data_IF_570386065429
#
_entry.id   IF_570386065429
#
_cell.length_a   1.000
_cell.length_b   1.000
_cell.length_c   1.000
_cell.angle_alpha   90.00
_cell.angle_beta   90.00
_cell.angle_gamma   90.00
#
_symmetry.space_group_name_H-M   'P 1'
#
loop_
_entity.id
_entity.type
_entity.pdbx_description
1 polymer ?
#
# COMPACT_ATOMS: atom_id res chain seq x y z
N UNK A 1 8.97 -39.61 8.13
CA UNK A 1 8.56 -38.91 6.78
C UNK A 1 6.91 -38.46 6.31
N UNK A 2 7.19 -37.46 5.57
CA UNK A 2 5.67 -36.70 5.39
C UNK A 2 4.45 -37.48 4.42
N UNK A 3 2.99 -37.58 4.65
CA UNK A 3 2.48 -38.47 4.24
C UNK A 3 1.83 -37.56 2.93
N UNK A 4 1.84 -37.87 1.84
CA UNK A 4 0.84 -36.82 0.97
C UNK A 4 -0.11 -37.57 0.37
N UNK A 5 -1.24 -37.02 0.50
CA UNK A 5 -2.64 -37.40 -0.19
C UNK A 5 -2.68 -36.36 -1.25
N UNK A 6 -3.38 -37.46 -2.31
CA UNK A 6 -3.53 -36.76 -4.01
C UNK A 6 -4.97 -36.96 -4.13
N UNK A 7 -5.23 -36.49 -5.06
CA UNK A 7 -6.58 -36.42 -5.47
C UNK A 7 -7.44 -38.00 -5.70
N UNK A 8 -6.38 -39.12 -6.08
CA UNK A 8 -7.03 -40.31 -6.18
C UNK A 8 -7.86 -40.71 -4.62
N UNK A 9 -6.63 -40.46 -3.84
CA UNK A 9 -6.83 -40.93 -2.17
C UNK A 9 -8.21 -40.61 -1.77
N UNK A 10 -8.53 -39.35 -2.14
CA UNK A 10 -9.97 -38.34 -1.91
C UNK A 10 -11.40 -39.34 -2.47
N UNK A 11 -10.87 -39.41 -3.84
CA UNK A 11 -11.97 -40.39 -4.83
C UNK A 11 -12.07 -41.95 -3.86
N UNK A 12 -10.75 -42.43 -3.59
CA UNK A 12 -11.10 -43.96 -3.09
C UNK A 12 -12.20 -43.77 -1.76
N UNK A 13 -12.03 -42.44 -0.89
CA UNK A 13 -12.43 -42.51 0.66
C UNK A 13 -14.02 -42.04 0.56
N UNK A 14 -14.07 -40.93 -0.92
CA UNK A 14 -15.74 -41.32 -1.41
C UNK A 14 -16.76 -42.31 -1.53
N UNK A 15 -15.78 -43.38 -2.28
CA UNK A 15 -16.23 -44.71 -2.98
C UNK A 15 -16.72 -45.35 -1.52
N UNK A 16 -15.72 -45.52 0.03
CA UNK A 16 -15.79 -45.77 1.02
C UNK A 16 -17.14 -45.28 1.85
N UNK A 17 -17.73 -44.54 1.28
CA UNK A 17 -19.23 -43.23 1.75
C UNK A 17 -18.73 -43.24 2.84
N UNK A 18 -17.02 -42.28 3.21
CA UNK A 18 -16.51 -41.46 3.72
C UNK A 18 -17.01 -40.02 3.84
N UNK A 19 -16.96 -38.98 4.08
CA UNK A 19 -17.04 -37.49 3.87
C UNK A 19 -15.94 -36.69 4.72
N UNK A 20 -14.87 -37.75 5.42
CA UNK A 20 -14.05 -37.08 6.69
C UNK A 20 -12.98 -37.83 5.89
N UNK A 21 -11.72 -36.90 5.53
CA UNK A 21 -10.19 -37.47 5.40
C UNK A 21 -9.43 -37.27 6.43
N UNK A 22 -9.03 -38.11 7.72
CA UNK A 22 -8.53 -37.60 8.50
C UNK A 22 -7.03 -36.90 8.41
N UNK A 23 -6.30 -36.16 8.71
CA UNK A 23 -5.07 -35.17 8.43
C UNK A 23 -4.13 -35.22 10.01
N UNK A 24 -3.13 -35.28 10.00
CA UNK A 24 -1.77 -35.28 10.50
C UNK A 24 -1.26 -33.84 10.64
N UNK A 25 -0.24 -33.27 11.25
CA UNK A 25 0.74 -32.41 11.06
C UNK A 25 1.64 -32.63 10.20
N UNK A 26 2.09 -33.66 9.46
CA UNK A 26 2.69 -33.84 8.80
C UNK A 26 2.25 -34.62 8.10
N UNK A 27 1.02 -34.34 7.05
CA UNK A 27 0.17 -34.76 6.29
C UNK A 27 0.17 -33.02 5.16
N UNK A 28 0.81 -33.59 3.64
CA UNK A 28 1.05 -32.61 2.83
C UNK A 28 -0.41 -32.57 2.29
N UNK A 29 -0.99 -32.07 1.58
CA UNK A 29 -2.79 -32.21 0.69
C UNK A 29 -2.00 -31.33 -0.45
N UNK A 30 -1.80 -31.72 -1.61
CA UNK A 30 -1.87 -31.21 -3.44
C UNK A 30 -2.72 -30.65 -3.18
N UNK A 31 -3.09 -29.29 -4.14
CA UNK A 31 -3.84 -28.75 -4.45
C UNK A 31 -5.28 -29.50 -5.12
N UNK A 32 -4.56 -30.59 -6.11
CA UNK A 32 -6.08 -31.10 -7.30
C UNK A 32 -6.45 -31.87 -6.20
N UNK A 33 -5.84 -32.53 -4.62
CA UNK A 33 -6.68 -33.27 -3.53
C UNK A 33 -8.06 -32.46 -3.17
N UNK A 34 -7.37 -30.72 -2.76
CA UNK A 34 -8.09 -30.30 -1.79
C UNK A 34 -9.77 -29.44 -3.23
N UNK A 35 -9.47 -29.69 -4.28
CA UNK A 35 -10.33 -29.07 -5.10
C UNK A 35 -11.17 -30.34 -5.71
N UNK A 36 -10.67 -31.69 -5.82
CA UNK A 36 -11.54 -32.74 -5.56
C UNK A 36 -12.52 -33.17 -4.16
N UNK A 37 -11.90 -32.72 -3.38
CA UNK A 37 -12.57 -32.64 -1.98
C UNK A 37 -13.48 -32.07 -1.60
N UNK A 38 -13.58 -30.62 -2.15
CA UNK A 38 -14.84 -29.93 -2.37
C UNK A 38 -15.63 -29.76 -3.26
N UNK A 39 -15.32 -30.62 -4.23
CA UNK A 39 -16.11 -30.80 -5.40
C UNK A 39 -17.15 -32.03 -4.90
N UNK A 40 -16.90 -32.86 -3.73
CA UNK A 40 -17.14 -34.20 -3.66
C UNK A 40 -17.76 -33.90 -1.95
N UNK A 41 -17.38 -32.65 -1.34
CA UNK A 41 -17.84 -32.43 0.06
C UNK A 41 -17.36 -33.41 1.36
N UNK A 42 -16.01 -33.19 1.24
CA UNK A 42 -15.70 -33.81 2.10
C UNK A 42 -14.33 -33.41 2.33
N UNK A 43 -14.40 -33.12 3.73
CA UNK A 43 -13.55 -32.57 4.76
C UNK A 43 -12.38 -32.93 5.33
N UNK A 44 -11.28 -32.17 5.30
CA UNK A 44 -10.39 -32.68 6.08
C UNK A 44 -10.59 -32.09 7.61
N UNK A 45 -9.75 -33.62 8.34
CA UNK A 45 -10.01 -33.42 10.13
C UNK A 45 -8.73 -33.83 10.68
N UNK A 46 -8.45 -32.93 11.82
CA UNK A 46 -7.28 -33.33 12.24
C UNK A 46 -7.37 -34.79 13.28
N UNK A 47 -7.01 -35.67 12.73
CA UNK A 47 -6.97 -37.35 14.05
C UNK A 47 -6.18 -36.81 15.55
N UNK A 48 -6.61 -36.54 16.67
CA UNK A 48 -6.03 -36.40 17.68
C UNK A 48 -6.35 -38.17 18.10
N UNK A 49 -5.69 -38.81 18.87
CA UNK A 49 -5.79 -40.12 18.85
C UNK A 49 -5.34 -40.16 20.63
N UNK A 50 -6.31 -40.85 21.63
CA UNK A 50 -6.29 -41.78 22.59
C UNK A 50 -6.77 -40.94 23.80
N UNK A 51 -7.89 -41.87 24.38
CA UNK A 51 -8.88 -42.94 24.64
C UNK A 51 -9.94 -42.45 25.74
N UNK A 52 -10.83 -43.42 25.24
CA UNK A 52 -11.73 -43.43 25.60
C UNK A 52 -11.56 -43.46 27.38
N UNK A 53 -12.93 -43.30 28.42
CA UNK A 53 -13.75 -44.12 29.34
C UNK A 53 -14.96 -42.75 29.61
N UNK A 54 -15.96 -43.53 29.56
CA UNK A 54 -17.30 -42.43 29.45
C UNK A 54 -17.07 -43.22 31.41
N UNK A 55 -17.81 -41.88 32.37
CA UNK A 55 -18.95 -41.92 32.63
C UNK A 55 -19.49 -40.36 33.30
N UNK A 56 -20.37 -40.18 32.50
CA UNK A 56 -21.53 -39.37 32.91
C UNK A 56 -22.13 -38.20 34.20
N UNK A 57 -21.45 -37.29 34.46
CA UNK A 57 -22.03 -36.22 35.40
C UNK A 57 -22.18 -35.22 34.74
N UNK A 58 -23.25 -34.05 34.26
CA UNK A 58 -23.93 -33.49 34.99
C UNK A 58 -23.01 -32.01 34.16
N UNK A 59 -23.06 -31.00 33.28
CA UNK A 59 -22.86 -29.83 32.66
C UNK A 59 -22.01 -28.92 34.34
N UNK A 60 -20.93 -28.35 33.25
CA UNK A 60 -20.75 -27.35 33.53
C UNK A 60 -19.65 -26.96 32.43
N UNK A 61 -20.03 -26.55 31.14
CA UNK A 61 -18.57 -26.05 30.43
C UNK A 61 -19.45 -24.76 29.11
N UNK A 62 -18.63 -23.58 29.68
CA UNK A 62 -17.97 -22.34 28.88
C UNK A 62 -19.06 -22.11 27.92
N UNK A 63 -20.27 -21.74 28.02
CA UNK A 63 -20.39 -20.56 27.80
C UNK A 63 -19.45 -19.14 27.68
N UNK A 64 -18.42 -19.30 27.21
CA UNK A 64 -17.75 -18.33 26.66
C UNK A 64 -17.93 -17.60 25.59
N UNK A 65 -18.71 -16.10 25.55
CA UNK A 65 -19.32 -15.00 24.78
C UNK A 65 -17.67 -14.71 24.76
N UNK A 66 -17.57 -14.04 22.87
CA UNK A 66 -16.30 -13.46 22.92
C UNK A 66 -16.66 -12.40 23.94
N UNK A 67 -15.89 -11.79 25.07
CA UNK A 67 -16.30 -10.86 25.88
C UNK A 67 -15.47 -9.47 25.11
N UNK A 68 -16.01 -7.99 24.98
CA UNK A 68 -15.51 -7.23 24.22
C UNK A 68 -14.45 -6.62 25.21
N UNK A 69 -14.11 -7.31 26.24
CA UNK A 69 -12.94 -6.81 27.08
C UNK A 69 -11.21 -7.46 26.66
N UNK A 70 -12.25 -8.97 26.41
CA UNK A 70 -11.16 -9.91 25.90
C UNK A 70 -10.39 -9.32 24.26
N UNK A 71 -11.53 -8.68 23.48
CA UNK A 71 -11.46 -8.37 22.14
C UNK A 71 -10.41 -6.85 21.98
N UNK A 72 -10.56 -6.03 23.09
CA UNK A 72 -9.95 -4.76 23.26
C UNK A 72 -8.70 -5.23 23.99
N UNK A 73 -8.51 -5.87 24.74
CA UNK A 73 -7.08 -6.49 25.07
C UNK A 73 -6.15 -7.34 23.93
N UNK A 74 -6.81 -8.31 23.29
CA UNK A 74 -6.30 -8.69 21.65
C UNK A 74 -5.75 -7.62 21.02
N UNK A 75 -7.03 -6.97 20.74
CA UNK A 75 -6.80 -5.56 19.71
C UNK A 75 -5.78 -4.70 20.31
N UNK A 76 -5.56 -4.46 22.20
CA UNK A 76 -4.71 -3.34 21.85
C UNK A 76 -2.94 -3.87 22.18
N UNK A 77 -3.42 -5.67 23.07
CA UNK A 77 -1.61 -6.22 22.62
C UNK A 77 -1.34 -6.10 21.14
N UNK A 78 -2.04 -6.57 20.23
CA UNK A 78 -1.64 -6.70 18.49
C UNK A 78 -1.48 -5.05 18.35
N UNK A 79 -1.98 -4.06 19.10
CA UNK A 79 -1.53 -2.74 18.80
C UNK A 79 0.23 -2.18 19.35
N UNK A 80 0.74 -2.41 20.40
CA UNK A 80 1.00 -2.86 21.46
C UNK A 80 2.83 -3.46 20.85
N UNK A 81 1.94 -4.05 20.05
CA UNK A 81 3.30 -5.39 19.31
C UNK A 81 3.32 -5.19 17.98
N UNK A 82 2.51 -3.82 17.61
CA UNK A 82 3.13 -3.44 16.01
C UNK A 82 2.66 -4.48 14.75
N UNK A 83 1.81 -5.67 15.40
CA UNK A 83 1.29 -6.15 14.42
C UNK A 83 -0.27 -5.42 13.55
N UNK A 84 -0.52 -4.93 14.39
CA UNK A 84 -1.51 -4.08 13.44
C UNK A 84 -1.53 -2.78 12.61
N UNK A 85 -0.25 -2.85 12.45
CA UNK A 85 0.85 -1.48 11.65
C UNK A 85 0.15 -1.58 10.06
N UNK A 86 0.08 -2.90 9.70
CA UNK A 86 -0.15 -3.06 8.37
C UNK A 86 -1.56 -3.62 7.90
N UNK A 87 -2.87 -3.56 8.66
CA UNK A 87 -3.93 -3.69 8.86
C UNK A 87 -4.79 -2.12 8.88
N UNK A 88 -4.26 -1.18 9.30
CA UNK A 88 -4.44 0.14 9.44
C UNK A 88 -4.28 0.86 8.02
N UNK A 89 -3.53 0.70 7.03
CA UNK A 89 -2.94 1.40 6.32
C UNK A 89 -3.85 1.15 4.92
N UNK A 90 -4.35 -0.24 5.00
CA UNK A 90 -5.62 0.03 4.14
C UNK A 90 -6.63 0.50 4.02
N UNK A 91 -6.70 1.48 5.25
CA UNK A 91 -7.63 2.54 4.92
C UNK A 91 -7.25 4.21 5.22
N UNK A 92 -5.94 4.34 5.03
CA UNK A 92 -5.64 5.42 5.12
C UNK A 92 -5.43 6.17 3.88
N UNK A 93 -6.14 7.51 4.39
CA UNK A 93 -6.11 8.44 3.27
C UNK A 93 -5.20 9.13 2.76
N UNK A 94 -3.63 8.62 2.75
CA UNK A 94 -2.18 8.84 2.63
C UNK A 94 -2.35 9.33 1.21
N UNK A 95 -1.41 10.75 0.83
CA UNK A 95 -1.49 11.23 -0.31
C UNK A 95 -0.08 10.48 -0.82
N UNK A 96 -0.14 9.39 -0.35
CA UNK A 96 1.13 8.17 -1.05
C UNK A 96 1.75 7.02 -0.21
N UNK A 97 1.92 5.93 -0.70
CA UNK A 97 2.29 5.09 -0.02
C UNK A 97 4.17 4.80 0.04
N UNK A 98 4.61 4.95 1.18
CA UNK A 98 5.66 5.31 1.87
C UNK A 98 6.55 3.94 2.88
N UNK A 99 7.40 3.75 2.46
CA UNK A 99 8.42 2.69 3.41
C UNK A 99 9.15 3.65 3.86
N UNK A 100 9.45 3.43 5.54
CA UNK A 100 10.88 4.44 6.24
C UNK A 100 11.32 3.74 6.82
N UNK A 101 12.37 3.88 7.32
CA UNK A 101 13.71 3.15 8.16
C UNK A 101 13.85 3.96 9.48
N UNK A 102 14.22 2.82 10.57
CA UNK A 102 14.54 3.72 11.89
C UNK A 102 15.79 4.62 11.32
N UNK A 103 16.69 4.49 10.47
CA UNK A 103 17.91 4.99 10.40
C UNK A 103 17.37 6.26 9.63
N UNK A 104 16.08 6.43 9.17
CA UNK A 104 15.82 8.17 8.56
C UNK A 104 15.50 8.15 6.95
N UNK A 105 15.83 6.54 6.61
CA UNK A 105 15.53 6.44 4.69
C UNK A 105 14.03 6.30 4.94
N UNK A 106 13.95 7.23 3.87
CA UNK A 106 12.39 7.00 3.19
C UNK A 106 12.11 6.86 1.83
N UNK A 107 11.36 6.00 1.11
CA UNK A 107 11.00 5.57 -0.25
C UNK A 107 9.70 5.61 -0.27
N UNK A 108 9.15 6.66 -1.19
CA UNK A 108 7.80 7.05 -1.61
C UNK A 108 7.55 6.70 -2.82
N UNK A 109 6.88 5.62 -3.17
CA UNK A 109 6.34 4.67 -4.14
C UNK A 109 5.97 5.87 -5.44
N UNK A 110 6.38 6.36 -6.23
CA UNK A 110 5.56 7.40 -7.06
C UNK A 110 4.88 7.08 -8.35
N UNK A 111 4.22 5.97 -8.02
CA UNK A 111 3.28 5.60 -8.68
C UNK A 111 1.82 5.38 -8.01
N UNK A 112 1.98 5.80 -6.46
CA UNK A 112 0.68 6.21 -5.50
C UNK A 112 0.76 7.73 -5.19
N UNK A 113 1.38 8.53 -5.80
CA UNK A 113 1.00 9.72 -5.00
C UNK A 113 -0.51 10.27 -5.82
N UNK A 114 -1.14 10.67 -5.02
CA UNK A 114 -2.46 11.45 -5.56
C UNK A 114 -1.71 13.09 -5.03
N UNK A 115 -2.52 13.77 -5.86
CA UNK A 115 -2.03 15.39 -6.10
C UNK A 115 -3.22 16.04 -5.27
N UNK A 116 -2.73 17.30 -5.01
CA UNK A 116 -3.33 18.44 -4.44
C UNK A 116 -3.48 19.49 -5.37
N UNK A 117 -4.31 20.42 -5.65
CA UNK A 117 -4.54 21.52 -6.34
C UNK A 117 -3.65 22.77 -5.63
N UNK A 118 -2.99 23.19 -6.45
CA UNK A 118 -1.78 24.36 -6.67
C UNK A 118 -2.60 25.38 -6.83
N UNK A 119 -2.87 26.68 -5.21
CA UNK A 119 -3.49 27.75 -5.73
C UNK A 119 -2.43 28.84 -6.63
N UNK A 120 -2.56 28.88 -7.52
CA UNK A 120 -2.01 30.00 -8.61
C UNK A 120 -2.79 31.60 -8.24
N UNK A 121 -3.77 31.45 -8.02
CA UNK A 121 -4.75 32.60 -7.85
C UNK A 121 -5.89 32.86 -9.09
N UNK A 122 -5.91 31.46 -9.80
CA UNK A 122 -6.74 31.36 -10.93
C UNK A 122 -7.49 29.65 -10.99
N UNK A 123 -8.92 29.54 -10.45
CA UNK A 123 -9.28 28.27 -10.38
C UNK A 123 -9.79 27.37 -11.73
N UNK A 124 -9.32 28.03 -12.74
CA UNK A 124 -9.31 27.33 -14.25
C UNK A 124 -8.07 26.49 -14.53
N UNK A 125 -6.61 26.83 -13.30
CA UNK A 125 -5.86 26.48 -13.68
C UNK A 125 -5.42 25.11 -13.11
N UNK A 126 -4.72 24.17 -14.26
CA UNK A 126 -5.17 22.50 -13.91
C UNK A 126 -3.82 22.18 -13.79
N UNK A 127 -2.84 22.70 -12.19
CA UNK A 127 -1.91 22.54 -11.51
C UNK A 127 -1.94 21.67 -10.29
N UNK A 128 -1.20 20.68 -10.11
CA UNK A 128 -1.56 19.71 -9.33
C UNK A 128 0.21 19.80 -8.68
N UNK A 129 0.11 19.46 -7.33
CA UNK A 129 1.42 19.11 -6.82
C UNK A 129 0.87 18.39 -5.55
N UNK A 130 2.28 17.63 -5.06
CA UNK A 130 2.04 16.35 -3.48
C UNK A 130 3.75 16.85 -3.02
N UNK A 131 4.09 17.39 -2.01
CA UNK A 131 5.59 17.38 -1.50
C UNK A 131 5.03 15.90 -0.87
N UNK A 132 6.17 15.30 -0.85
CA UNK A 132 6.83 14.00 0.01
C UNK A 132 8.12 13.48 0.96
N UNK A 133 8.48 14.59 0.63
CA UNK A 133 9.95 14.82 1.65
C UNK A 133 9.86 16.44 2.04
N UNK A 134 10.50 16.43 3.37
CA UNK A 134 10.17 17.91 4.04
C UNK A 134 11.13 17.47 5.87
N UNK A 135 11.00 18.53 6.19
CA UNK A 135 11.29 19.06 7.65
C UNK A 135 10.93 17.67 8.72
N UNK A 136 9.50 17.36 8.70
CA UNK A 136 9.63 15.76 9.31
C UNK A 136 10.08 14.40 8.87
N UNK A 137 11.06 14.74 7.82
CA UNK A 137 11.62 13.08 7.45
C UNK A 137 13.13 13.96 7.73
N UNK A 138 13.47 14.92 8.46
CA UNK A 138 14.65 15.42 8.95
C UNK A 138 15.59 15.71 7.59
N UNK A 139 14.56 16.00 6.66
CA UNK A 139 15.46 16.99 5.32
C UNK A 139 15.51 18.27 5.67
N UNK A 140 16.57 18.70 5.12
CA UNK A 140 16.43 20.38 5.26
C UNK A 140 16.37 20.99 3.94
N UNK A 141 15.59 20.25 2.93
CA UNK A 141 14.83 20.57 1.69
C UNK A 141 13.65 20.10 1.61
N UNK A 142 12.82 20.70 0.82
CA UNK A 142 11.16 20.62 0.63
C UNK A 142 11.43 19.63 -0.99
N UNK A 143 10.69 18.34 -1.37
CA UNK A 143 10.58 17.48 -2.52
C UNK A 143 9.46 17.06 -2.92
N UNK A 144 8.88 17.08 -3.68
CA UNK A 144 7.92 16.72 -4.13
C UNK A 144 7.99 16.29 -6.11
N UNK A 145 6.36 16.36 -6.42
CA UNK A 145 6.24 16.13 -7.48
C UNK A 145 5.02 17.06 -7.84
N UNK A 146 5.29 17.48 -8.83
CA UNK A 146 4.51 18.86 -9.62
C UNK A 146 3.86 18.63 -11.25
N UNK A 147 2.48 18.69 -11.43
CA UNK A 147 1.96 18.51 -12.84
C UNK A 147 1.32 19.78 -13.19
N UNK A 148 1.53 19.99 -14.68
CA UNK A 148 0.55 21.07 -14.65
C UNK A 148 0.24 20.71 -16.18
N UNK A 149 -1.33 21.04 -17.03
CA UNK A 149 -2.02 20.77 -17.48
C UNK A 149 -2.39 21.38 -18.11
N UNK A 150 -2.23 21.62 -19.68
CA UNK A 150 -2.83 22.82 -20.51
C UNK A 150 -3.17 24.39 -20.07
N UNK A 151 -2.38 24.92 -19.55
CA UNK A 151 -2.59 26.00 -18.83
C UNK A 151 -0.93 26.80 -18.82
N UNK A 152 -0.72 27.83 -18.56
CA UNK A 152 0.29 28.91 -17.91
C UNK A 152 -0.16 29.96 -17.19
N UNK A 153 1.06 30.10 -15.63
CA UNK A 153 0.30 31.23 -14.30
C UNK A 153 1.76 31.35 -14.20
N UNK A 154 1.47 32.75 -13.89
CA UNK A 154 2.64 33.58 -13.60
C UNK A 154 2.81 33.02 -11.91
N UNK A 155 4.35 33.07 -11.77
CA UNK A 155 5.03 32.76 -10.53
C UNK A 155 5.86 32.87 -10.02
N UNK A 156 6.66 33.59 -8.85
CA UNK A 156 7.23 33.49 -8.39
C UNK A 156 8.30 32.99 -7.47
N UNK A 157 8.74 32.38 -7.89
CA UNK A 157 9.53 31.59 -6.96
C UNK A 157 9.98 32.08 -5.53
N UNK A 158 9.74 31.65 -4.36
CA UNK A 158 9.78 32.46 -3.19
C UNK A 158 11.32 31.92 -2.37
N UNK A 159 11.69 30.76 -2.75
CA UNK A 159 13.03 30.05 -2.63
C UNK A 159 13.64 29.52 -3.87
N UNK A 160 14.69 28.84 -3.75
CA UNK A 160 15.52 28.04 -4.40
C UNK A 160 14.47 26.83 -5.05
N UNK A 161 14.38 26.68 -6.44
CA UNK A 161 13.53 25.29 -6.79
C UNK A 161 14.58 25.26 -7.79
N UNK A 162 14.62 24.01 -7.75
CA UNK A 162 15.17 22.93 -8.81
C UNK A 162 14.42 21.28 -9.35
N UNK A 163 14.16 21.75 -10.59
CA UNK A 163 12.92 20.47 -11.45
C UNK A 163 13.54 19.93 -12.34
N UNK A 164 13.18 18.21 -12.33
CA UNK A 164 13.48 17.32 -13.04
C UNK A 164 12.66 16.97 -13.90
N UNK A 165 12.93 17.19 -15.22
CA UNK A 165 11.38 16.37 -15.66
C UNK A 165 11.25 14.78 -15.98
N UNK A 166 10.06 14.60 -15.33
CA UNK A 166 9.54 13.47 -15.45
C UNK A 166 8.82 12.95 -16.79
N UNK A 167 7.93 13.66 -17.12
CA UNK A 167 6.98 13.24 -18.04
C UNK A 167 6.80 14.84 -19.28
N UNK A 168 6.13 14.94 -20.04
CA UNK A 168 5.81 15.87 -20.91
C UNK A 168 6.63 16.87 -20.67
N UNK A 169 5.78 18.48 -20.83
CA UNK A 169 7.18 19.21 -21.62
C UNK A 169 6.78 20.91 -20.53
N UNK A 170 7.69 21.05 -19.87
CA UNK A 170 7.55 22.55 -18.95
C UNK A 170 7.95 23.35 -20.03
N UNK A 171 7.13 24.62 -20.23
CA UNK A 171 7.51 26.25 -20.75
C UNK A 171 7.72 26.75 -19.92
N UNK A 172 8.78 27.57 -19.76
CA UNK A 172 8.90 28.49 -18.77
C UNK A 172 9.44 30.29 -19.40
N UNK A 173 8.15 31.13 -19.56
CA UNK A 173 8.49 32.31 -20.15
C UNK A 173 9.18 33.38 -19.09
N UNK A 174 10.47 34.02 -19.83
CA UNK A 174 10.91 35.32 -18.62
C UNK A 174 11.58 36.40 -19.65
N UNK A 175 11.23 37.51 -19.42
CA UNK A 175 11.66 38.62 -20.35
C UNK A 175 11.63 38.62 -21.69
N UNK A 176 9.87 37.62 -22.14
CA UNK A 176 9.30 37.87 -23.62
C UNK A 176 9.99 36.32 -24.39
N UNK A 177 11.36 35.79 -23.70
CA UNK A 177 11.60 34.74 -24.29
C UNK A 177 10.73 33.02 -23.77
N UNK A 178 10.56 32.25 -24.49
CA UNK A 178 9.96 30.96 -23.84
C UNK A 178 11.15 30.15 -24.22
N UNK A 179 11.48 29.30 -22.76
CA UNK A 179 12.52 28.20 -22.83
C UNK A 179 11.53 27.06 -22.60
N UNK A 180 12.32 25.44 -23.19
CA UNK A 180 11.47 24.53 -22.89
C UNK A 180 11.92 23.22 -22.53
N UNK A 181 11.67 22.75 -21.68
CA UNK A 181 12.19 21.53 -20.74
C UNK A 181 11.69 20.11 -20.76
N UNK A 182 12.43 19.28 -21.23
CA UNK A 182 11.35 18.08 -21.94
C UNK A 182 12.11 16.64 -20.88
N UNK A 183 11.46 15.49 -20.80
CA UNK A 183 12.01 14.77 -19.88
C UNK A 183 13.34 14.41 -20.08
N UNK A 184 13.83 14.12 -18.68
CA UNK A 184 15.29 14.13 -18.20
C UNK A 184 16.02 15.58 -18.46
N UNK A 185 15.45 16.45 -19.02
CA UNK A 185 16.30 17.77 -18.56
C UNK A 185 15.65 18.33 -17.48
N UNK A 186 16.98 19.12 -16.64
CA UNK A 186 16.41 19.61 -15.39
C UNK A 186 16.76 21.60 -15.06
N UNK A 187 16.14 21.70 -14.44
CA UNK A 187 16.18 23.37 -14.40
C UNK A 187 15.40 23.87 -13.04
N UNK A 188 16.93 25.40 -13.15
CA UNK A 188 17.17 25.64 -11.85
C UNK A 188 16.06 26.87 -12.04
N UNK A 189 15.36 27.73 -10.61
CA UNK A 189 15.23 29.13 -10.17
C UNK A 189 15.59 29.56 -9.43
N UNK A 190 16.84 30.62 -9.92
CA UNK A 190 16.53 31.11 -8.02
C UNK A 190 15.66 31.70 -7.35
N UNK A 191 15.42 32.27 -6.45
CA UNK A 191 14.55 33.17 -5.25
C UNK A 191 14.64 34.62 -5.75
N UNK A 192 13.26 34.60 -6.02
CA UNK A 192 12.49 36.15 -6.52
C UNK A 192 12.57 36.14 -7.74
N UNK A 193 12.69 34.86 -8.85
CA UNK A 193 12.51 34.67 -10.24
C UNK A 193 11.08 34.86 -10.56
N UNK A 194 10.87 35.56 -11.57
CA UNK A 194 9.05 35.52 -11.75
C UNK A 194 9.25 35.52 -13.22
N UNK A 195 8.52 34.69 -13.26
CA UNK A 195 8.45 33.13 -14.76
C UNK A 195 7.04 33.18 -15.19
N UNK A 196 6.72 32.53 -15.97
CA UNK A 196 5.39 32.09 -16.49
C UNK A 196 5.48 30.94 -16.50
N UNK A 197 5.16 29.83 -15.85
CA UNK A 197 5.37 28.12 -15.93
C UNK A 197 3.95 28.06 -16.78
N UNK A 198 4.07 27.08 -17.47
CA UNK A 198 3.08 26.51 -18.58
C UNK A 198 3.70 25.08 -18.86
N UNK A 199 2.39 24.32 -19.43
CA UNK A 199 2.68 23.15 -20.24
C UNK A 199 2.06 23.09 -21.82
N UNK A 200 2.00 22.84 -23.02
CA UNK A 200 0.98 22.87 -23.99
C UNK A 200 0.00 21.54 -23.65
N UNK A 201 0.29 20.92 -23.12
CA UNK A 201 -0.27 19.26 -23.10
C UNK A 201 -0.28 19.32 -21.73
N UNK A 202 0.94 18.43 -21.19
CA UNK A 202 0.90 17.75 -19.82
C UNK A 202 2.79 18.36 -19.41
N UNK A 203 2.99 18.24 -18.52
CA UNK A 203 3.85 17.77 -17.70
C UNK A 203 3.93 17.34 -16.32
N UNK A 204 4.73 16.30 -15.85
CA UNK A 204 5.15 15.76 -14.59
C UNK A 204 6.74 16.61 -14.29
N UNK A 205 7.22 16.95 -12.97
CA UNK A 205 8.20 17.11 -12.51
C UNK A 205 8.53 16.64 -11.15
N UNK A 206 9.73 16.25 -11.00
CA UNK A 206 10.08 16.19 -9.81
C UNK A 206 10.61 17.92 -9.36
N UNK A 207 10.65 17.92 -8.09
CA UNK A 207 10.86 19.25 -7.41
C UNK A 207 11.51 19.08 -6.37
N UNK A 208 12.72 19.69 -6.36
CA UNK A 208 13.13 20.28 -5.09
C UNK A 208 13.12 21.70 -4.44
N UNK A 209 13.03 22.12 -3.18
CA UNK A 209 13.24 23.96 -2.92
C UNK A 209 13.92 23.69 -1.44
N UNK A 210 14.29 25.03 -1.50
CA UNK A 210 15.12 25.02 -0.32
C UNK A 210 15.32 26.68 0.07
#
# INVERSE_FOLDING_TARGET
>A
MKKLVCAKDVEALEKQGKKVFPIDNDTIITPSAKDVAKALGIEFSAASQGCCENVTEAAKSCEGGIDSDMIYNVLKTMLEKGLLQGMFDSASDKPYVAECDSCGLKVVRGNSVKYEVLDTGNPADKVFYQEIINADDGCSMNAGFITIESCNFEWECACQELYHIVEGTLTVSVGGKVYTANPGDSVFFPKGAKVTFGSPNKMKAFYATY
#
